data_IF_376364748642
#
_entry.id   IF_376364748642
#
_cell.length_a   1.000
_cell.length_b   1.000
_cell.length_c   1.000
_cell.angle_alpha   90.00
_cell.angle_beta   90.00
_cell.angle_gamma   90.00
#
_symmetry.space_group_name_H-M   'P 1'
#
loop_
_entity.id
_entity.type
_entity.pdbx_description
1 polymer ?
#
# COMPACT_ATOMS: atom_id res chain seq x y z
N UNK A 1 -10.95 -14.60 -26.17
CA UNK A 1 -11.72 -14.49 -25.13
C UNK A 1 -11.25 -13.28 -24.35
N UNK A 2 -12.30 -11.75 -24.69
CA UNK A 2 -12.07 -10.56 -23.98
C UNK A 2 -12.45 -10.88 -22.70
N UNK A 3 -11.53 -10.62 -22.08
CA UNK A 3 -11.53 -10.55 -20.39
C UNK A 3 -12.70 -9.17 -20.09
N UNK A 4 -13.45 -8.98 -19.28
CA UNK A 4 -14.50 -8.05 -19.08
C UNK A 4 -13.75 -6.60 -18.18
N UNK A 5 -13.89 -5.74 -18.70
CA UNK A 5 -12.72 -4.46 -18.22
C UNK A 5 -14.41 -3.78 -17.73
N UNK A 6 -14.00 -3.58 -16.52
CA UNK A 6 -15.09 -2.58 -15.15
C UNK A 6 -14.37 -1.43 -15.55
N UNK A 7 -14.80 -0.64 -16.28
CA UNK A 7 -14.91 0.77 -16.21
C UNK A 7 -14.37 1.76 -15.28
N UNK A 8 -14.81 1.26 -13.93
CA UNK A 8 -14.04 1.87 -12.68
C UNK A 8 -12.73 1.17 -11.85
N UNK A 9 -13.28 0.10 -12.28
CA UNK A 9 -11.87 -1.11 -11.15
C UNK A 9 -11.19 -2.12 -12.56
N UNK A 10 -11.16 -1.69 -13.80
CA UNK A 10 -10.00 -2.36 -14.98
C UNK A 10 -9.97 -3.64 -14.90
N UNK A 11 -9.28 -4.10 -15.57
CA UNK A 11 -9.14 -5.54 -15.40
C UNK A 11 -9.13 -6.79 -14.30
N UNK A 12 -10.01 -7.82 -14.05
CA UNK A 12 -9.57 -9.06 -13.51
C UNK A 12 -7.98 -9.33 -13.12
N UNK A 13 -7.84 -9.50 -11.64
CA UNK A 13 -6.41 -9.91 -12.31
C UNK A 13 -5.70 -11.09 -12.81
N UNK A 14 -6.72 -12.15 -12.53
CA UNK A 14 -6.45 -13.56 -13.32
C UNK A 14 -6.82 -12.93 -14.70
N UNK A 15 -6.94 -12.30 -15.23
CA UNK A 15 -5.93 -11.97 -17.06
C UNK A 15 -5.34 -11.02 -16.77
N UNK A 16 -4.61 -10.39 -16.01
CA UNK A 16 -3.36 -9.95 -16.36
C UNK A 16 -2.06 -10.53 -16.48
N UNK A 17 -1.23 -10.56 -17.70
CA UNK A 17 0.20 -11.04 -17.69
C UNK A 17 0.64 -10.73 -17.03
N UNK A 18 1.20 -11.54 -16.16
CA UNK A 18 2.05 -11.74 -14.61
C UNK A 18 3.57 -11.32 -15.18
N UNK A 19 3.80 -10.26 -15.56
CA UNK A 19 4.85 -9.71 -15.54
C UNK A 19 5.40 -9.67 -13.61
N UNK A 20 6.15 -10.69 -13.73
CA UNK A 20 6.37 -10.56 -11.74
C UNK A 20 6.85 -9.19 -11.80
N UNK A 21 5.86 -8.45 -10.61
CA UNK A 21 6.08 -7.62 -9.86
C UNK A 21 7.50 -7.38 -9.26
N UNK A 22 8.66 -8.50 -9.20
CA UNK A 22 9.72 -8.59 -8.39
C UNK A 22 10.91 -8.20 -9.01
N UNK A 23 10.59 -8.03 -10.39
CA UNK A 23 12.18 -7.25 -11.62
C UNK A 23 12.04 -5.89 -11.04
N UNK A 24 13.19 -5.59 -10.84
CA UNK A 24 13.61 -4.46 -10.70
C UNK A 24 13.20 -3.56 -11.83
N UNK A 25 12.42 -1.92 -11.91
CA UNK A 25 12.79 -1.58 -13.16
C UNK A 25 12.98 0.24 -12.49
N UNK A 26 14.15 0.67 -13.41
CA UNK A 26 15.06 1.89 -12.96
C UNK A 26 14.02 3.21 -13.50
N UNK A 27 13.44 3.63 -12.10
CA UNK A 27 12.78 4.98 -12.39
C UNK A 27 13.75 6.39 -13.55
N UNK A 28 12.86 6.62 -14.19
CA UNK A 28 13.56 8.35 -14.76
C UNK A 28 12.93 8.97 -13.95
N UNK A 29 13.38 10.16 -14.41
CA UNK A 29 13.21 11.31 -13.45
C UNK A 29 11.72 12.22 -13.49
N UNK A 30 11.31 11.83 -15.19
CA UNK A 30 10.00 11.92 -15.49
C UNK A 30 8.39 11.16 -15.00
N UNK A 31 8.82 9.47 -14.76
CA UNK A 31 8.18 8.77 -13.83
C UNK A 31 8.64 9.32 -12.64
N UNK A 32 9.91 9.54 -11.54
CA UNK A 32 9.74 9.92 -10.30
C UNK A 32 8.67 11.48 -10.06
N UNK A 33 8.90 12.05 -10.79
CA UNK A 33 8.03 13.53 -10.73
C UNK A 33 6.39 12.86 -10.84
N UNK A 34 6.03 12.52 -11.98
CA UNK A 34 4.58 11.62 -11.86
C UNK A 34 4.18 10.64 -11.01
N UNK A 35 5.29 10.07 -10.28
CA UNK A 35 4.82 9.08 -8.74
C UNK A 35 4.55 10.01 -8.17
N UNK A 36 5.62 11.22 -7.75
CA UNK A 36 5.09 12.07 -6.48
C UNK A 36 4.03 12.74 -6.43
N UNK A 37 3.88 13.05 -7.57
CA UNK A 37 2.17 14.06 -7.65
C UNK A 37 1.10 12.68 -7.77
N UNK A 38 1.33 11.76 -8.04
CA UNK A 38 0.30 10.56 -7.70
C UNK A 38 0.34 9.76 -6.63
N UNK A 39 1.16 10.04 -5.71
CA UNK A 39 1.72 9.82 -4.35
C UNK A 39 0.48 10.93 -3.59
N UNK A 40 1.09 12.46 -4.04
CA UNK A 40 0.77 13.19 -3.14
C UNK A 40 -1.23 13.21 -3.54
N UNK A 41 -2.17 12.82 -4.52
CA UNK A 41 -3.23 12.74 -4.57
C UNK A 41 -3.97 11.75 -4.08
N UNK A 42 -3.31 10.32 -3.91
CA UNK A 42 -3.43 9.46 -2.83
C UNK A 42 -3.15 10.11 -1.42
N UNK A 43 -2.71 10.93 -0.77
CA UNK A 43 -2.45 11.81 0.26
C UNK A 43 -3.44 12.28 0.44
N UNK A 44 -3.85 13.11 -0.33
CA UNK A 44 -5.28 13.47 0.07
C UNK A 44 -6.54 13.33 0.19
N UNK A 45 -6.88 12.15 -0.31
CA UNK A 45 -8.01 11.08 0.25
C UNK A 45 -8.02 10.65 1.25
N UNK A 46 -6.73 10.97 2.53
CA UNK A 46 -6.47 10.94 3.60
C UNK A 46 -6.69 12.08 4.84
N UNK A 47 -7.54 13.19 3.68
CA UNK A 47 -7.69 14.34 5.02
C UNK A 47 -9.02 14.69 4.32
N UNK A 48 -10.05 14.11 3.43
CA UNK A 48 -11.19 14.67 2.83
C UNK A 48 -11.90 13.93 3.30
N UNK A 49 -12.38 14.07 4.85
CA UNK A 49 -13.85 13.10 5.23
C UNK A 49 -15.07 13.87 5.12
N UNK A 50 -15.06 14.97 4.66
CA UNK A 50 -16.73 15.57 4.99
C UNK A 50 -17.30 16.16 3.70
N UNK A 51 -16.87 16.51 2.45
CA UNK A 51 -17.59 17.23 1.23
C UNK A 51 -17.17 16.68 0.08
N UNK A 52 -18.20 16.33 -0.36
CA UNK A 52 -18.61 15.91 -2.21
C UNK A 52 -18.67 14.61 -2.08
N UNK A 53 -19.77 13.87 -1.41
CA UNK A 53 -20.32 12.45 -1.86
C UNK A 53 -21.29 12.98 -3.00
N UNK A 54 -21.07 13.89 -3.94
CA UNK A 54 -21.56 14.33 -5.39
C UNK A 54 -20.35 14.58 -6.68
N UNK A 55 -20.70 13.78 -7.54
CA UNK A 55 -20.26 13.97 -8.95
C UNK A 55 -19.05 14.69 -9.25
N UNK A 56 -17.92 13.85 -9.48
CA UNK A 56 -17.19 14.16 -9.57
C UNK A 56 -15.77 12.70 -9.95
N UNK A 57 -15.56 12.42 -11.33
CA UNK A 57 -14.79 11.17 -11.44
C UNK A 57 -13.63 10.70 -9.72
N UNK A 58 -13.21 10.26 -9.74
CA UNK A 58 -12.04 9.56 -8.85
C UNK A 58 -10.88 9.97 -9.16
N UNK A 59 -10.19 11.01 -8.35
CA UNK A 59 -9.20 11.83 -8.67
C UNK A 59 -7.70 10.84 -8.90
N UNK A 60 -8.23 9.75 -8.20
CA UNK A 60 -7.52 8.41 -8.07
C UNK A 60 -7.83 7.78 -9.08
N UNK A 61 -7.03 7.14 -10.15
CA UNK A 61 -7.84 6.06 -11.26
C UNK A 61 -6.15 5.20 -11.28
N UNK A 62 -6.74 4.22 -12.13
CA UNK A 62 -5.74 3.13 -11.92
C UNK A 62 -4.29 3.78 -12.92
N UNK A 63 -4.32 4.66 -13.37
CA UNK A 63 -2.93 5.25 -14.38
C UNK A 63 -1.97 6.09 -12.74
N UNK A 64 -3.20 6.47 -12.04
CA UNK A 64 -2.71 7.05 -10.79
C UNK A 64 -1.57 6.31 -9.46
N UNK A 65 -2.59 5.03 -9.72
CA UNK A 65 -2.02 4.11 -8.70
C UNK A 65 -0.77 3.49 -9.47
N UNK A 66 -0.84 3.43 -10.71
CA UNK A 66 0.59 2.84 -11.49
C UNK A 66 1.37 3.56 -11.15
N UNK A 67 1.30 4.77 -11.69
CA UNK A 67 1.99 5.95 -11.41
C UNK A 67 2.98 5.96 -10.10
N UNK A 68 2.16 5.82 -8.45
CA UNK A 68 2.68 5.89 -7.68
C UNK A 68 3.38 4.50 -7.47
N UNK A 69 3.00 3.14 -7.60
CA UNK A 69 3.53 2.23 -6.97
C UNK A 69 5.08 1.88 -7.98
N UNK A 70 5.14 2.50 -9.27
CA UNK A 70 6.41 2.61 -9.72
C UNK A 70 7.32 3.47 -9.25
N UNK A 71 7.19 4.01 -7.64
CA UNK A 71 8.62 4.71 -7.06
C UNK A 71 8.54 3.76 -6.03
N UNK A 72 7.89 2.47 -6.27
CA UNK A 72 7.99 1.22 -5.00
C UNK A 72 9.37 0.46 -5.99
N UNK A 73 9.75 0.52 -7.10
CA UNK A 73 9.99 -0.77 -7.81
C UNK A 73 11.68 -0.18 -8.08
N UNK A 74 12.10 0.91 -7.72
CA UNK A 74 13.29 1.46 -7.54
C UNK A 74 13.99 1.84 -6.12
N UNK A 75 15.13 1.78 -5.45
CA UNK A 75 15.29 1.64 -4.30
C UNK A 75 15.97 3.31 -4.42
N UNK A 76 16.21 3.93 -4.91
CA UNK A 76 16.39 5.23 -4.93
C UNK A 76 14.96 6.23 -4.46
N UNK A 77 13.86 6.10 -5.35
CA UNK A 77 12.79 6.86 -4.89
C UNK A 77 11.68 6.05 -4.21
N UNK A 78 11.84 4.63 -3.50
CA UNK A 78 10.99 4.20 -2.45
C UNK A 78 11.02 4.71 -1.27
N UNK A 79 11.80 5.34 -0.73
CA UNK A 79 11.22 6.29 0.31
C UNK A 79 10.34 7.39 0.31
N UNK A 80 10.49 7.41 -0.71
CA UNK A 80 8.65 8.26 -0.57
C UNK A 80 7.29 7.77 -0.55
N UNK A 81 7.31 6.56 -0.39
CA UNK A 81 6.34 6.31 0.37
C UNK A 81 6.27 5.78 1.68
N UNK A 82 7.09 6.70 2.25
CA UNK A 82 7.45 6.66 3.89
C UNK A 82 6.86 7.29 4.79
N UNK A 83 5.30 7.40 4.05
CA UNK A 83 4.60 8.38 4.56
C UNK A 83 2.88 7.81 5.31
N UNK A 84 2.91 7.82 6.53
CA UNK A 84 1.53 7.19 7.09
C UNK A 84 0.18 7.64 6.51
N UNK A 85 0.38 8.80 5.47
CA UNK A 85 -0.87 9.66 4.92
C UNK A 85 -1.31 8.57 3.82
N UNK A 86 -0.04 8.21 3.22
CA UNK A 86 -0.38 7.03 1.80
C UNK A 86 -1.33 6.25 2.04
N UNK A 87 -1.00 5.23 3.41
CA UNK A 87 -1.25 4.09 4.04
C UNK A 87 -2.83 4.29 4.27
N UNK A 88 -3.68 5.69 5.02
CA UNK A 88 -5.02 6.20 5.13
C UNK A 88 -5.26 6.19 3.96
N UNK A 89 -4.62 7.19 3.25
CA UNK A 89 -5.64 7.42 1.48
C UNK A 89 -5.83 6.00 0.71
N UNK A 90 -5.08 5.12 0.80
CA UNK A 90 -5.11 3.92 -0.15
C UNK A 90 -6.35 2.66 1.16
N UNK A 91 -6.53 3.00 2.52
CA UNK A 91 -7.73 2.67 3.18
C UNK A 91 -8.91 3.23 2.66
N UNK A 92 -8.93 4.53 2.55
CA UNK A 92 -9.82 5.15 2.18
C UNK A 92 -10.29 4.97 0.71
N UNK A 93 -9.83 5.00 -0.36
CA UNK A 93 -9.73 4.30 -1.37
C UNK A 93 -10.86 2.99 -1.79
N UNK A 94 -10.19 2.00 -1.63
CA UNK A 94 -10.44 0.63 -0.74
C UNK A 94 -11.89 1.28 -0.60
N UNK A 95 -12.38 1.51 0.92
CA UNK A 95 -13.10 1.76 1.54
C UNK A 95 -14.14 2.41 0.62
N UNK A 96 -13.89 3.27 -0.22
CA UNK A 96 -15.08 4.27 -1.13
C UNK A 96 -15.57 3.44 -2.07
N UNK A 97 -14.54 2.27 -2.87
CA UNK A 97 -14.72 1.69 -4.24
C UNK A 97 -15.77 0.73 -3.98
N UNK A 98 -15.42 0.17 -2.24
CA UNK A 98 -16.80 -0.48 -1.92
C UNK A 98 -18.31 -0.18 -1.48
N UNK A 99 -17.75 0.88 -1.41
CA UNK A 99 -19.31 2.01 -0.73
C UNK A 99 -20.42 2.61 -1.66
N UNK A 100 -19.40 2.77 -2.95
CA UNK A 100 -20.21 3.46 -3.90
C UNK A 100 -21.41 2.42 -4.77
N UNK A 101 -21.91 1.31 -3.85
CA UNK A 101 -22.83 0.20 -4.50
C UNK A 101 -24.07 -0.47 -3.89
N UNK A 102 -24.74 0.85 -3.13
CA UNK A 102 -26.18 0.72 -2.31
C UNK A 102 -27.16 0.73 -4.58
N UNK A 103 -27.06 -0.19 -4.98
CA UNK A 103 -28.23 -0.42 -5.79
C UNK A 103 -28.31 -1.87 -6.51
N UNK A 104 -27.50 -2.82 -6.26
CA UNK A 104 -28.56 -3.93 -7.29
C UNK A 104 -27.30 -5.16 -7.07
N UNK A 105 -28.40 -6.42 -6.43
CA UNK A 105 -28.27 -7.43 -5.82
C UNK A 105 -27.07 -8.33 -6.91
N UNK A 106 -27.53 -7.98 -8.20
CA UNK A 106 -26.49 -8.73 -9.27
C UNK A 106 -24.42 -8.26 -8.83
N UNK A 107 -24.46 -7.08 -8.45
CA UNK A 107 -23.42 -7.07 -8.08
C UNK A 107 -22.28 -7.86 -7.18
N UNK A 108 -23.15 -8.73 -5.92
CA UNK A 108 -22.71 -9.17 -5.01
C UNK A 108 -21.55 -10.09 -5.56
N UNK A 109 -21.35 -10.95 -6.20
CA UNK A 109 -20.28 -11.51 -6.57
C UNK A 109 -19.36 -10.51 -7.54
N UNK A 110 -19.23 -9.13 -7.33
CA UNK A 110 -17.73 -8.66 -7.87
C UNK A 110 -17.51 -7.93 -6.59
N UNK A 111 -18.29 -7.85 -5.99
CA UNK A 111 -17.79 -6.87 -4.41
C UNK A 111 -16.46 -7.05 -3.57
N UNK A 112 -15.75 -8.29 -4.14
CA UNK A 112 -14.39 -8.13 -3.99
C UNK A 112 -13.13 -6.75 -4.73
N UNK A 113 -13.04 -6.04 -4.04
CA UNK A 113 -11.88 -5.25 -4.54
C UNK A 113 -10.53 -5.55 -5.00
N UNK A 114 -9.98 -6.53 -4.09
CA UNK A 114 -9.10 -7.31 -4.68
C UNK A 114 -9.18 -7.70 -5.89
N UNK A 115 -10.05 -8.32 -6.49
CA UNK A 115 -10.32 -9.01 -7.57
C UNK A 115 -9.56 -8.42 -9.00
N UNK A 116 -10.16 -7.06 -8.84
CA UNK A 116 -9.63 -6.32 -10.08
C UNK A 116 -8.08 -5.54 -9.73
N UNK A 117 -7.89 -4.92 -10.93
CA UNK A 117 -6.51 -3.88 -11.08
C UNK A 117 -6.04 -3.38 -10.53
N UNK A 118 -7.91 -1.87 -10.22
CA UNK A 118 -7.89 -0.82 -8.78
C UNK A 118 -7.40 -1.56 -7.56
N UNK A 119 -8.24 -2.46 -7.24
CA UNK A 119 -7.88 -2.71 -5.64
C UNK A 119 -6.77 -3.45 -5.06
N UNK A 120 -6.18 -4.63 -6.64
CA UNK A 120 -4.79 -5.34 -6.14
C UNK A 120 -3.71 -3.71 -6.33
N UNK A 121 -3.55 -2.69 -7.05
CA UNK A 121 -2.72 -1.67 -7.26
C UNK A 121 -3.15 -0.91 -6.07
N UNK A 122 -4.15 -0.35 -5.74
CA UNK A 122 -3.95 0.32 -4.34
C UNK A 122 -3.74 -0.57 -3.04
N UNK A 123 -4.02 -1.96 -2.65
CA UNK A 123 -3.54 -2.66 -1.84
C UNK A 123 -2.11 -2.71 -1.87
N UNK A 124 -1.33 -2.97 -2.99
CA UNK A 124 0.01 -2.91 -3.28
C UNK A 124 0.72 -1.60 -2.90
N UNK A 125 0.45 -0.48 -3.21
CA UNK A 125 0.83 0.25 -2.70
C UNK A 125 0.45 0.54 -1.19
N UNK A 126 -0.53 0.40 -0.63
CA UNK A 126 -0.48 0.24 0.85
C UNK A 126 0.65 -0.81 1.77
N UNK A 127 0.95 -1.97 1.42
CA UNK A 127 1.40 -3.08 1.63
C UNK A 127 2.93 -2.40 1.36
N UNK A 128 3.54 -1.65 -0.22
CA UNK A 128 4.43 -1.24 0.24
C UNK A 128 5.09 0.11 1.09
N UNK A 129 4.40 0.77 1.24
CA UNK A 129 4.22 2.06 2.51
C UNK A 129 4.45 1.18 3.81
N UNK A 130 3.58 0.36 3.99
CA UNK A 130 3.58 -0.03 5.48
C UNK A 130 4.94 -0.51 5.89
N UNK A 131 5.61 -1.28 4.61
CA UNK A 131 6.90 -2.39 4.73
C UNK A 131 7.95 -0.83 4.73
N UNK A 132 7.87 0.22 4.19
CA UNK A 132 8.71 1.39 4.33
C UNK A 132 8.92 1.76 5.94
N UNK A 133 7.53 2.22 6.07
CA UNK A 133 7.07 2.50 7.08
C UNK A 133 8.06 2.26 8.62
N UNK A 134 7.39 0.59 8.36
CA UNK A 134 8.18 -0.03 9.53
C UNK A 134 9.08 -0.43 9.95
N UNK A 135 10.18 -0.58 8.26
CA UNK A 135 11.25 -0.28 8.44
C UNK A 135 11.65 0.85 8.70
N UNK A 136 11.74 1.90 8.58
CA UNK A 136 12.49 3.02 9.20
C UNK A 136 12.01 3.34 10.75
N UNK A 137 10.42 2.62 11.15
CA UNK A 137 10.64 2.81 12.47
C UNK A 137 11.33 1.98 13.26
N UNK A 138 11.60 1.11 12.58
CA UNK A 138 12.96 -0.32 13.43
C UNK A 138 14.40 0.51 12.96
N UNK A 139 14.53 1.48 11.92
CA UNK A 139 15.56 2.32 11.64
C UNK A 139 16.40 0.65 11.20
N UNK A 140 15.87 0.20 10.26
CA UNK A 140 16.73 -1.03 9.44
C UNK A 140 15.87 -0.29 8.00
N UNK A 141 15.70 0.37 7.49
CA UNK A 141 15.34 1.04 5.75
C UNK A 141 16.61 0.87 5.59
N UNK A 142 17.63 2.08 6.47
CA UNK A 142 18.90 1.65 5.86
C UNK A 142 19.39 0.71 5.05
N UNK A 143 20.13 -0.36 5.83
CA UNK A 143 20.18 -1.64 5.83
C UNK A 143 19.52 -2.49 4.31
N UNK A 144 18.40 -2.36 4.65
CA UNK A 144 17.26 -2.89 3.50
C UNK A 144 17.62 -2.41 1.91
N UNK A 145 17.43 -0.99 2.01
CA UNK A 145 18.08 -0.49 0.53
C UNK A 145 19.65 -0.90 0.25
N UNK A 146 20.41 -1.21 1.52
CA UNK A 146 21.60 -1.35 0.82
C UNK A 146 22.13 -2.96 0.37
N UNK A 147 21.07 -3.72 1.03
CA UNK A 147 21.14 -5.09 0.28
C UNK A 147 20.28 -4.59 -0.45
N UNK A 148 19.53 -3.70 -1.18
CA UNK A 148 18.85 -3.86 -2.66
C UNK A 148 19.81 -3.41 -3.84
N UNK A 149 21.18 -2.95 -3.38
CA UNK A 149 22.03 -2.78 -4.16
C UNK A 149 23.25 -3.64 -4.47
N UNK A 150 22.98 -4.63 -3.66
CA UNK A 150 23.80 -5.81 -3.77
C UNK A 150 22.63 -7.04 -4.47
N UNK A 151 21.67 -6.82 -4.79
CA UNK A 151 20.26 -7.52 -5.43
C UNK A 151 19.63 -6.49 -6.79
N UNK A 152 20.68 -6.17 -7.33
CA UNK A 152 19.95 -5.15 -8.45
C UNK A 152 18.67 -5.77 -9.52
N UNK A 153 18.73 -7.31 -9.59
CA UNK A 153 17.82 -7.96 -10.39
C UNK A 153 16.38 -7.66 -9.65
N UNK A 154 16.11 -7.75 -8.38
CA UNK A 154 14.64 -7.49 -7.67
C UNK A 154 14.16 -6.35 -7.11
N UNK A 155 12.53 -5.70 -7.65
CA UNK A 155 12.21 -4.37 -7.02
C UNK A 155 12.46 -4.28 -5.57
N UNK A 156 12.62 -3.18 -5.48
CA UNK A 156 13.11 -2.63 -4.01
C UNK A 156 11.83 -3.01 -3.18
N UNK A 157 10.51 -3.04 -3.39
CA UNK A 157 9.35 -2.89 -2.59
C UNK A 157 8.83 -4.77 -2.28
N UNK A 158 9.94 -5.18 -3.35
CA UNK A 158 9.88 -6.80 -3.29
C UNK A 158 10.89 -7.07 -1.91
N UNK A 159 11.97 -6.38 -2.18
CA UNK A 159 13.42 -6.95 -1.09
C UNK A 159 13.16 -5.95 0.75
N UNK A 160 12.39 -4.91 0.33
CA UNK A 160 11.97 -4.20 1.66
C UNK A 160 10.79 -4.95 2.49
N UNK A 161 9.74 -5.62 1.89
CA UNK A 161 9.12 -6.77 2.16
C UNK A 161 9.68 -7.83 2.85
N UNK A 162 10.48 -8.38 2.22
CA UNK A 162 11.58 -9.67 2.79
C UNK A 162 12.84 -9.03 3.90
N UNK A 163 13.21 -7.60 3.57
CA UNK A 163 13.70 -7.46 5.08
C UNK A 163 12.81 -6.98 6.34
N UNK A 164 11.62 -6.64 6.26
CA UNK A 164 10.96 -6.75 7.13
C UNK A 164 10.20 -8.00 7.95
N UNK A 165 10.05 -8.98 6.87
CA UNK A 165 9.84 -10.31 7.20
C UNK A 165 11.36 -11.17 8.67
N UNK A 166 12.28 -10.42 7.85
CA UNK A 166 13.65 -11.05 8.93
C UNK A 166 13.47 -10.33 10.09
N UNK A 167 13.43 -9.18 9.56
CA UNK A 167 13.20 -7.74 10.81
C UNK A 167 12.39 -8.20 11.98
N UNK A 168 10.82 -8.72 11.63
CA UNK A 168 10.06 -9.01 12.40
C UNK A 168 10.33 -10.06 12.72
N UNK A 169 10.82 -11.18 12.31
CA UNK A 169 10.94 -12.11 12.85
C UNK A 169 11.87 -12.53 13.75
N UNK A 170 12.91 -11.59 13.46
CA UNK A 170 14.35 -11.90 14.62
C UNK A 170 13.35 -10.64 16.00
N UNK A 171 12.40 -10.06 16.06
CA UNK A 171 12.04 -9.62 16.92
C UNK A 171 11.20 -10.34 17.73
N UNK A 172 10.59 -10.77 16.41
CA UNK A 172 9.39 -11.86 17.53
C UNK A 172 10.70 -13.50 18.06
N UNK A 173 11.63 -14.10 17.70
CA UNK A 173 12.02 -14.37 18.98
C UNK A 173 12.76 -13.69 19.60
N UNK A 174 13.17 -12.70 19.84
CA UNK A 174 13.54 -12.00 21.30
C UNK A 174 12.38 -11.42 22.48
N UNK A 175 11.19 -11.74 21.76
CA UNK A 175 10.45 -11.67 22.47
C UNK A 175 9.67 -12.34 23.08
N UNK A 176 9.96 -13.72 22.71
CA UNK A 176 9.97 -14.98 23.09
C UNK A 176 10.81 -15.20 24.05
N UNK A 177 11.97 -15.07 24.25
CA UNK A 177 12.59 -14.49 24.61
C UNK A 177 12.66 -13.42 26.26
N UNK A 178 11.28 -12.91 26.35
CA UNK A 178 11.51 -12.33 27.52
C UNK A 178 10.99 -10.68 27.08
N UNK A 179 10.79 -10.50 26.26
CA UNK A 179 10.82 -8.80 25.71
C UNK A 179 9.34 -8.75 25.42
N UNK A 180 8.47 -7.35 25.94
CA UNK A 180 6.95 -6.87 25.82
C UNK A 180 6.99 -6.64 24.20
N UNK A 181 5.76 -7.09 23.09
CA UNK A 181 6.33 -6.86 21.94
C UNK A 181 5.32 -5.48 21.59
N UNK A 182 4.32 -4.65 22.06
CA UNK A 182 3.46 -3.76 21.78
C UNK A 182 4.35 -2.32 21.49
N UNK A 183 6.02 -2.16 21.75
CA UNK A 183 5.96 -0.87 21.23
C UNK A 183 6.21 -0.44 19.70
N UNK A 184 6.30 -2.19 19.18
CA UNK A 184 6.02 -1.98 17.39
C UNK A 184 4.91 -1.36 16.81
N UNK A 185 3.96 -1.44 17.49
CA UNK A 185 2.73 -0.67 16.97
C UNK A 185 2.40 0.73 17.42
N UNK A 186 3.37 1.18 18.52
CA UNK A 186 3.12 2.53 18.99
C UNK A 186 2.10 2.32 20.04
N UNK A 187 1.60 1.26 20.40
CA UNK A 187 0.26 1.08 21.69
C UNK A 187 0.97 0.56 23.14
N UNK A 188 2.47 0.59 23.35
CA UNK A 188 2.63 0.62 24.79
C UNK A 188 3.62 1.45 24.87
N UNK A 189 3.73 1.79 26.34
CA UNK A 189 4.38 3.03 26.67
C UNK A 189 5.56 2.66 27.46
N UNK A 190 6.96 2.45 27.59
CA UNK A 190 7.65 3.89 27.99
C UNK A 190 8.61 4.71 27.79
N UNK A 191 9.47 4.48 26.66
CA UNK A 191 10.66 5.66 26.17
C UNK A 191 9.96 5.99 24.50
N UNK A 192 9.51 6.83 23.96
CA UNK A 192 9.77 7.62 22.80
C UNK A 192 8.06 6.89 22.32
N UNK A 193 7.76 8.12 22.22
CA UNK A 193 6.27 9.20 21.50
C UNK A 193 6.14 8.77 19.97
N UNK A 194 6.47 7.45 19.32
CA UNK A 194 6.18 7.48 18.15
C UNK A 194 4.55 7.41 17.80
N UNK A 195 3.02 8.21 17.37
CA UNK A 195 2.20 7.81 16.36
C UNK A 195 1.70 7.05 15.95
N UNK A 196 0.70 6.47 15.95
CA UNK A 196 0.20 5.15 15.69
C UNK A 196 0.50 5.01 14.06
N UNK A 197 1.10 4.07 13.11
CA UNK A 197 1.38 3.99 11.81
C UNK A 197 -0.10 4.44 11.08
N UNK A 198 -1.10 3.50 11.97
CA UNK A 198 -2.44 3.29 11.25
C UNK A 198 -2.97 3.89 12.41
N UNK A 199 -4.38 4.85 11.77
CA UNK A 199 -5.83 5.07 13.28
C UNK A 199 -5.96 3.73 13.25
N UNK A 200 -6.60 3.78 14.62
CA UNK A 200 -7.65 2.30 15.09
C UNK A 200 -8.87 2.35 14.13
N UNK A 201 -9.82 3.80 13.41
CA UNK A 201 -10.10 3.17 12.73
C UNK A 201 -10.17 2.90 11.22
N UNK A 202 -9.12 3.34 10.51
CA UNK A 202 -8.43 2.75 9.47
C UNK A 202 -7.98 1.35 9.50
N UNK A 203 -8.00 0.94 10.65
CA UNK A 203 -6.91 -0.23 11.21
C UNK A 203 -8.43 -1.23 10.99
N UNK A 204 -9.70 -0.82 11.47
CA UNK A 204 -10.76 -1.80 12.03
C UNK A 204 -11.10 -1.70 10.20
N UNK A 205 -11.77 -0.57 9.54
CA UNK A 205 -11.78 -0.28 7.64
C UNK A 205 -11.32 -1.62 7.37
N UNK A 206 -9.70 -1.44 7.19
CA UNK A 206 -8.86 -2.70 6.07
C UNK A 206 -9.34 -3.90 6.92
N UNK A 207 -9.36 -4.33 7.99
CA UNK A 207 -9.63 -5.80 8.54
C UNK A 207 -10.61 -6.21 8.19
N UNK A 208 -12.09 -4.79 7.85
CA UNK A 208 -13.10 -5.32 7.36
C UNK A 208 -13.52 -5.83 6.04
N UNK A 209 -12.41 -4.97 5.26
CA UNK A 209 -12.35 -5.13 3.67
C UNK A 209 -11.46 -6.56 3.76
N UNK A 210 -10.47 -6.82 4.38
CA UNK A 210 -10.00 -8.26 3.93
C UNK A 210 -10.87 -9.31 4.34
N UNK A 211 -11.82 -8.95 5.20
CA UNK A 211 -12.29 -10.26 5.98
C UNK A 211 -13.63 -10.52 4.97
N UNK A 212 -14.44 -9.53 4.46
CA UNK A 212 -15.58 -9.53 3.29
C UNK A 212 -14.45 -9.45 2.30
N UNK A 213 -13.29 -9.86 1.74
CA UNK A 213 -13.11 -10.24 0.29
C UNK A 213 -12.85 -11.64 -0.06
#
# INVERSE_FOLDING_TARGET
MFAPLHPLWGRLIETLDSAPDIIRLTVSAEEEISGQKALQKVCHQAVDATILAQESGRDVDIAVLDSALRLAQDPRTIRYLAHPSVISGCIRLLKTAVSQRGRSRVMLRLSKPFRYEYGHLCFKLLVASMNICLLERYNELDEALLACEEHDEYAADYLASVALGLVVENRFQISYNGSNSNWVSGWATSDAQQAPLVSRSDLSTLLGLLWDD
#
